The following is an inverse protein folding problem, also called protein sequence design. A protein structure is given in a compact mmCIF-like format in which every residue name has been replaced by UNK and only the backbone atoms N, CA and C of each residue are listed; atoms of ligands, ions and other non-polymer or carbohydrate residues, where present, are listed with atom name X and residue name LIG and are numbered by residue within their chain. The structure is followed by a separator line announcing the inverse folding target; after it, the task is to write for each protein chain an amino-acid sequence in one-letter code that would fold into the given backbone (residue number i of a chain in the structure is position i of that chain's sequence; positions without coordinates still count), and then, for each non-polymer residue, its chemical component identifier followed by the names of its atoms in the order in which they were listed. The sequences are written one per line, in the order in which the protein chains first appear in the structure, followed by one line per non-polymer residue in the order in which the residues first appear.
data_IF_679348470604
#
_entry.id   IF_679348470604
#
_cell.length_a   1.000
_cell.length_b   1.000
_cell.length_c   1.000
_cell.angle_alpha   90.00
_cell.angle_beta   90.00
_cell.angle_gamma   90.00
#
_symmetry.space_group_name_H-M   'P 1'
#
loop_
_entity.id
_entity.type
_entity.pdbx_description
1 polymer ?
#
# COMPACT_ATOMS: atom_id res chain seq x y z
N UNK A 1 -47.06 87.07 -27.97
CA UNK A 1 -47.01 86.02 -27.37
C UNK A 1 -45.74 85.21 -28.08
N UNK A 2 -44.58 85.17 -27.63
CA UNK A 2 -43.85 84.49 -28.51
C UNK A 2 -43.60 83.27 -27.35
N UNK A 3 -43.93 82.13 -28.73
CA UNK A 3 -44.12 80.32 -28.18
C UNK A 3 -42.41 80.39 -27.66
N UNK A 4 -42.79 80.45 -26.56
CA UNK A 4 -41.31 80.19 -25.13
C UNK A 4 -40.79 78.38 -25.62
N UNK A 5 -41.71 77.37 -25.95
CA UNK A 5 -41.37 76.08 -25.83
C UNK A 5 -42.34 75.21 -26.84
N UNK A 6 -43.12 76.19 -27.92
CA UNK A 6 -44.34 75.36 -28.81
C UNK A 6 -45.10 75.47 -27.76
N UNK A 7 -46.14 75.56 -28.92
CA UNK A 7 -47.75 75.28 -28.60
C UNK A 7 -48.20 76.14 -27.29
N UNK A 8 -49.50 77.19 -27.91
CA UNK A 8 -50.27 77.55 -26.68
C UNK A 8 -49.89 78.38 -25.28
N UNK A 9 -48.41 77.97 -24.48
CA UNK A 9 -47.52 78.22 -23.58
C UNK A 9 -48.25 79.73 -23.16
N UNK A 10 -48.50 80.45 -21.90
CA UNK A 10 -48.28 81.92 -21.14
C UNK A 10 -47.38 81.60 -20.15
N UNK A 11 -46.70 82.98 -19.78
CA UNK A 11 -45.67 83.15 -19.04
C UNK A 11 -46.48 84.02 -17.87
N UNK A 12 -46.83 83.48 -16.48
CA UNK A 12 -47.36 84.77 -15.32
C UNK A 12 -46.38 84.74 -14.39
N UNK A 13 -46.13 85.87 -13.93
CA UNK A 13 -44.92 86.05 -13.49
C UNK A 13 -43.88 84.86 -13.49
N UNK A 14 -43.50 84.07 -14.05
CA UNK A 14 -42.45 83.11 -13.90
C UNK A 14 -42.98 82.13 -14.36
N UNK A 15 -44.18 81.64 -13.83
CA UNK A 15 -44.86 80.37 -13.68
C UNK A 15 -45.63 80.08 -15.30
N UNK A 16 -44.96 79.02 -16.08
CA UNK A 16 -45.32 78.88 -17.38
C UNK A 16 -46.15 77.96 -17.29
N UNK A 17 -47.29 78.01 -17.83
CA UNK A 17 -48.47 77.06 -18.10
C UNK A 17 -48.84 77.07 -19.45
N UNK A 18 -49.75 76.36 -19.53
CA UNK A 18 -50.39 75.54 -21.38
C UNK A 18 -49.72 74.41 -21.93
N UNK A 19 -50.63 74.38 -22.79
CA UNK A 19 -50.47 72.47 -23.09
C UNK A 19 -48.91 72.83 -24.36
N UNK A 20 -48.00 72.34 -24.12
CA UNK A 20 -46.69 72.04 -24.70
C UNK A 20 -46.78 70.34 -24.93
N UNK A 21 -45.64 70.02 -25.40
CA UNK A 21 -45.18 68.59 -25.47
C UNK A 21 -43.59 68.88 -25.64
N UNK A 22 -43.81 67.26 -24.62
CA UNK A 22 -42.10 67.00 -24.65
C UNK A 22 -41.86 65.47 -24.90
N UNK A 23 -40.93 64.60 -25.47
CA UNK A 23 -40.66 63.59 -25.15
C UNK A 23 -41.97 62.74 -25.90
N UNK A 24 -42.92 63.29 -26.78
CA UNK A 24 -43.98 62.34 -27.44
C UNK A 24 -45.06 62.65 -26.01
N UNK A 25 -45.41 63.18 -24.94
CA UNK A 25 -46.24 63.42 -24.29
C UNK A 25 -46.91 64.92 -23.60
N UNK A 26 -48.16 64.99 -23.63
CA UNK A 26 -48.25 66.70 -23.19
C UNK A 26 -48.40 67.33 -22.09
N UNK A 27 -48.47 68.11 -21.43
CA UNK A 27 -48.24 68.89 -20.51
C UNK A 27 -48.76 69.95 -20.23
N UNK A 28 -49.43 70.45 -19.11
CA UNK A 28 -49.78 71.29 -18.54
C UNK A 28 -48.66 72.55 -17.77
N UNK A 29 -47.79 72.57 -17.49
CA UNK A 29 -46.84 72.64 -16.65
C UNK A 29 -45.64 72.15 -16.86
N UNK A 30 -44.61 72.94 -16.54
CA UNK A 30 -43.06 72.73 -16.32
C UNK A 30 -42.54 70.99 -15.32
N UNK A 31 -43.25 71.58 -14.41
CA UNK A 31 -43.27 70.40 -12.84
C UNK A 31 -43.61 69.29 -13.27
N UNK A 32 -45.24 69.62 -13.91
CA UNK A 32 -45.53 67.92 -14.18
C UNK A 32 -44.73 67.17 -15.17
N UNK A 33 -44.36 68.64 -16.21
CA UNK A 33 -43.26 67.39 -17.16
C UNK A 33 -41.95 66.80 -16.49
N UNK A 34 -41.06 67.69 -15.81
CA UNK A 34 -40.09 67.19 -14.97
C UNK A 34 -40.38 66.03 -14.37
N UNK A 35 -41.50 65.94 -13.09
CA UNK A 35 -41.76 65.37 -12.26
C UNK A 35 -42.30 63.42 -12.89
N UNK A 36 -42.84 64.01 -14.21
CA UNK A 36 -43.05 62.35 -15.01
C UNK A 36 -41.95 61.90 -15.73
N UNK A 37 -41.07 62.75 -16.38
CA UNK A 37 -40.08 62.32 -17.31
C UNK A 37 -39.04 61.66 -15.99
N UNK A 38 -39.08 62.75 -15.02
CA UNK A 38 -38.00 61.55 -14.18
C UNK A 38 -38.64 60.60 -13.18
N UNK A 39 -39.51 60.08 -13.21
CA UNK A 39 -40.31 58.84 -13.12
C UNK A 39 -40.11 57.98 -13.95
N UNK A 40 -40.27 58.29 -15.08
CA UNK A 40 -39.67 57.61 -16.17
C UNK A 40 -38.54 57.05 -16.46
N UNK A 41 -37.75 57.85 -16.26
CA UNK A 41 -36.09 57.66 -16.33
C UNK A 41 -35.35 56.90 -14.94
N UNK A 42 -36.32 55.33 -14.84
CA UNK A 42 -35.77 54.72 -13.50
C UNK A 42 -34.41 53.60 -14.35
N UNK A 43 -33.93 53.07 -13.66
CA UNK A 43 -33.01 52.29 -13.67
C UNK A 43 -33.29 51.08 -12.88
N UNK A 44 -33.50 49.96 -12.96
CA UNK A 44 -34.00 48.99 -11.64
C UNK A 44 -32.49 47.86 -11.67
N UNK A 45 -32.04 47.55 -10.18
CA UNK A 45 -31.18 46.72 -10.14
C UNK A 45 -31.60 45.70 -9.47
N UNK A 46 -31.80 44.23 -10.07
CA UNK A 46 -32.14 43.16 -9.18
C UNK A 46 -30.72 42.45 -8.75
N UNK A 47 -31.06 41.73 -7.40
CA UNK A 47 -30.17 41.40 -6.78
C UNK A 47 -30.82 39.68 -7.24
N UNK A 48 -29.31 39.14 -7.76
CA UNK A 48 -29.29 37.55 -7.93
C UNK A 48 -28.63 36.68 -7.12
N UNK A 49 -29.38 35.51 -7.07
CA UNK A 49 -27.88 34.48 -6.28
C UNK A 49 -27.14 35.09 -5.25
N UNK A 50 -25.99 34.78 -6.27
CA UNK A 50 -24.82 35.06 -5.55
C UNK A 50 -24.36 36.14 -5.29
N UNK A 51 -24.88 37.76 -5.49
CA UNK A 51 -24.88 39.22 -5.79
C UNK A 51 -25.46 39.84 -4.99
N UNK A 52 -24.84 40.70 -3.92
CA UNK A 52 -25.97 41.44 -3.27
C UNK A 52 -25.53 43.11 -3.20
N UNK A 53 -26.86 43.71 -3.55
CA UNK A 53 -26.88 44.95 -3.80
C UNK A 53 -27.14 45.92 -2.95
N UNK A 54 -27.06 46.48 -2.33
CA UNK A 54 -26.70 47.26 -1.65
C UNK A 54 -26.83 48.89 -1.71
N UNK A 55 -28.57 49.51 -1.54
CA UNK A 55 -28.29 50.83 -2.24
C UNK A 55 -28.08 52.40 -1.22
N UNK A 56 -27.81 53.28 -1.74
CA UNK A 56 -27.37 54.32 -0.91
C UNK A 56 -27.86 55.59 -1.49
N UNK A 57 -27.38 56.85 -1.28
CA UNK A 57 -27.63 58.46 -1.78
C UNK A 57 -26.10 58.84 -1.37
N UNK A 58 -25.91 59.45 -2.38
CA UNK A 58 -25.14 59.98 -3.09
C UNK A 58 -25.32 61.87 -2.23
N UNK A 59 -23.69 62.11 -2.10
CA UNK A 59 -24.28 63.75 -1.50
C UNK A 59 -25.02 64.81 -2.29
N UNK A 60 -24.87 64.68 -3.60
CA UNK A 60 -25.92 65.46 -4.54
C UNK A 60 -27.73 64.95 -4.76
N UNK A 61 -27.60 64.05 -3.92
CA UNK A 61 -28.88 63.32 -3.70
C UNK A 61 -29.51 61.90 -4.71
N UNK A 62 -28.63 61.97 -5.66
CA UNK A 62 -28.57 60.77 -6.49
C UNK A 62 -28.20 59.08 -5.89
N UNK A 63 -29.14 58.61 -6.56
CA UNK A 63 -29.34 57.14 -5.99
C UNK A 63 -27.49 56.38 -6.36
N UNK A 64 -27.31 55.58 -5.19
CA UNK A 64 -25.95 54.40 -6.09
C UNK A 64 -26.17 53.54 -5.07
N UNK A 65 -25.72 52.25 -6.22
CA UNK A 65 -25.77 50.96 -5.68
C UNK A 65 -24.75 50.08 -5.92
N UNK A 66 -24.66 49.96 -4.62
CA UNK A 66 -22.93 48.83 -4.44
C UNK A 66 -23.33 47.32 -4.78
N UNK A 67 -22.96 46.79 -5.93
CA UNK A 67 -22.71 45.34 -6.08
C UNK A 67 -21.46 44.57 -5.47
N UNK A 68 -21.76 43.67 -4.78
CA UNK A 68 -20.44 42.88 -4.33
C UNK A 68 -21.13 41.30 -4.32
N UNK A 69 -20.08 40.50 -4.47
CA UNK A 69 -20.49 38.92 -4.23
C UNK A 69 -20.97 38.94 -2.56
N UNK A 70 -21.88 37.51 -2.44
CA UNK A 70 -22.34 37.47 -1.49
C UNK A 70 -21.12 36.68 -0.39
N UNK A 71 -21.27 36.93 0.79
CA UNK A 71 -20.22 36.05 1.22
C UNK A 71 -20.19 34.38 1.17
N UNK A 72 -21.27 34.04 1.12
CA UNK A 72 -21.67 32.23 0.80
C UNK A 72 -22.21 32.38 -0.62
N UNK A 73 -21.63 31.89 -1.44
CA UNK A 73 -21.73 31.64 -2.63
C UNK A 73 -22.03 30.12 -3.33
N UNK A 74 -23.42 29.81 -4.08
CA UNK A 74 -23.87 28.73 -4.48
C UNK A 74 -23.64 28.27 -5.83
N UNK A 75 -22.61 27.77 -6.53
CA UNK A 75 -22.34 27.36 -7.58
C UNK A 75 -22.60 25.64 -7.81
N UNK A 76 -23.32 25.76 -8.61
CA UNK A 76 -23.31 24.20 -9.21
C UNK A 76 -22.13 23.66 -10.21
N UNK A 77 -21.83 24.50 -10.84
CA UNK A 77 -20.08 24.04 -11.12
C UNK A 77 -19.29 25.48 -11.66
N UNK A 78 -18.15 25.25 -11.12
CA UNK A 78 -16.72 26.18 -11.05
C UNK A 78 -15.95 25.10 -11.88
N UNK A 79 -15.45 25.76 -13.34
CA UNK A 79 -14.50 25.44 -14.19
C UNK A 79 -13.57 26.45 -13.93
N UNK A 80 -12.21 26.34 -13.62
CA UNK A 80 -11.09 26.93 -13.73
C UNK A 80 -9.98 26.40 -14.99
N UNK A 81 -9.80 26.50 -15.93
CA UNK A 81 -9.22 26.27 -17.10
C UNK A 81 -9.77 24.24 -17.35
N UNK A 82 -8.95 23.44 -17.00
CA UNK A 82 -9.33 22.20 -17.06
C UNK A 82 -9.85 21.73 -15.99
N UNK A 83 -9.62 22.20 -14.65
CA UNK A 83 -10.11 21.89 -13.32
C UNK A 83 -11.65 22.10 -12.93
N UNK A 84 -12.41 21.11 -12.74
CA UNK A 84 -13.91 21.14 -13.01
C UNK A 84 -14.24 20.75 -11.31
N UNK A 85 -14.90 21.95 -10.32
CA UNK A 85 -15.44 21.46 -9.07
C UNK A 85 -16.82 20.71 -9.86
N UNK A 86 -17.30 20.11 -9.15
CA UNK A 86 -18.76 19.87 -9.75
C UNK A 86 -19.29 19.06 -8.43
N UNK A 87 -21.01 20.27 -7.83
CA UNK A 87 -21.58 19.72 -7.00
C UNK A 87 -22.87 19.04 -7.42
N UNK A 88 -23.31 18.76 -8.01
CA UNK A 88 -23.85 17.32 -8.74
C UNK A 88 -23.28 15.74 -7.91
N UNK A 89 -21.86 16.22 -8.15
CA UNK A 89 -21.27 14.41 -8.18
C UNK A 89 -20.19 14.91 -7.22
N UNK A 90 -19.82 15.73 -6.42
CA UNK A 90 -18.96 16.29 -5.07
C UNK A 90 -17.65 16.54 -5.82
N UNK A 91 -17.26 15.93 -7.20
CA UNK A 91 -15.91 15.77 -7.68
C UNK A 91 -15.10 16.45 -7.91
N UNK A 92 -13.71 16.65 -7.86
CA UNK A 92 -12.96 17.83 -8.31
C UNK A 92 -12.40 16.76 -9.29
N UNK A 93 -12.68 17.40 -10.99
CA UNK A 93 -11.94 16.64 -11.60
C UNK A 93 -10.83 17.37 -12.70
N UNK A 94 -10.09 16.96 -13.56
CA UNK A 94 -9.40 17.71 -14.91
C UNK A 94 -7.62 18.34 -13.89
N UNK A 95 -7.55 17.49 -12.88
CA UNK A 95 -6.17 18.03 -11.87
C UNK A 95 -4.76 16.88 -13.10
N UNK A 96 -4.18 17.57 -13.53
CA UNK A 96 -3.10 17.33 -14.16
C UNK A 96 -2.42 16.50 -12.86
N UNK A 97 -1.26 15.44 -13.05
CA UNK A 97 -0.41 14.91 -11.43
C UNK A 97 0.18 15.80 -10.66
N UNK A 98 -0.21 16.36 -9.58
CA UNK A 98 0.67 17.36 -8.57
C UNK A 98 2.08 16.70 -8.30
N UNK A 99 2.38 17.30 -7.61
CA UNK A 99 4.07 17.06 -6.97
C UNK A 99 3.96 16.39 -5.58
N UNK A 100 4.70 14.95 -6.01
CA UNK A 100 4.27 14.50 -4.19
C UNK A 100 5.76 14.45 -3.84
N UNK A 101 6.28 15.29 -2.89
CA UNK A 101 6.93 15.71 -1.79
C UNK A 101 7.10 16.12 -0.08
N UNK A 102 7.57 16.27 0.13
CA UNK A 102 7.12 16.32 1.72
C UNK A 102 7.38 17.65 2.05
N UNK A 103 7.14 18.79 0.98
CA UNK A 103 6.79 20.19 1.53
C UNK A 103 5.78 20.48 0.01
N UNK A 104 5.37 19.31 -0.67
CA UNK A 104 4.23 19.60 -1.64
C UNK A 104 2.75 20.32 -1.08
N UNK A 105 1.89 21.18 -1.91
CA UNK A 105 0.87 21.61 -1.47
C UNK A 105 0.15 21.28 -2.51
N UNK A 106 0.52 20.56 -3.97
CA UNK A 106 -0.64 20.17 -5.01
C UNK A 106 -1.42 19.17 -4.43
N UNK A 107 -2.54 18.98 -4.94
CA UNK A 107 -3.63 18.05 -4.85
C UNK A 107 -3.22 16.79 -6.12
N UNK A 108 -3.11 15.86 -5.78
CA UNK A 108 -2.69 14.59 -6.43
C UNK A 108 -3.98 14.10 -7.33
N UNK A 109 -4.17 13.84 -8.10
CA UNK A 109 -5.19 12.84 -9.02
C UNK A 109 -5.11 11.10 -8.60
N UNK A 110 -6.14 10.60 -9.08
CA UNK A 110 -6.16 9.09 -8.98
C UNK A 110 -5.01 7.96 -9.52
N UNK A 111 -4.65 8.67 -10.86
CA UNK A 111 -3.65 8.20 -11.35
C UNK A 111 -2.08 8.14 -10.43
N UNK A 112 -1.98 8.66 -9.40
CA UNK A 112 -0.78 8.92 -8.66
C UNK A 112 -1.07 7.50 -7.45
N UNK A 113 -2.35 7.68 -6.93
CA UNK A 113 -2.63 6.76 -6.06
C UNK A 113 -2.75 5.54 -6.43
N UNK A 114 -3.20 5.27 -7.51
CA UNK A 114 -2.89 4.11 -8.64
C UNK A 114 -2.32 3.44 -9.10
N UNK A 115 -0.89 4.27 -8.74
CA UNK A 115 0.46 3.96 -9.33
C UNK A 115 0.75 3.65 -7.86
N UNK A 116 0.75 4.08 -7.16
CA UNK A 116 1.02 4.15 -6.13
C UNK A 116 0.84 2.52 -5.51
N UNK A 117 -0.57 1.86 -5.29
CA UNK A 117 -0.82 0.56 -5.48
C UNK A 117 -0.15 -0.29 -6.05
N UNK A 118 -0.28 0.05 -7.57
CA UNK A 118 0.22 -1.25 -8.25
C UNK A 118 1.97 -1.46 -8.10
N UNK A 119 2.27 -0.24 -7.32
CA UNK A 119 3.56 -0.50 -7.13
C UNK A 119 3.47 -1.33 -5.77
N UNK A 120 2.61 -1.65 -4.82
CA UNK A 120 2.68 -2.40 -3.58
C UNK A 120 2.46 -3.63 -4.10
N UNK A 121 1.77 -3.98 -4.98
CA UNK A 121 1.30 -4.92 -5.50
C UNK A 121 2.12 -5.82 -6.09
N UNK A 122 3.51 -5.20 -7.28
CA UNK A 122 4.68 -5.96 -7.64
C UNK A 122 5.43 -5.98 -6.76
N UNK A 123 5.86 -5.12 -5.55
CA UNK A 123 6.45 -5.86 -4.48
C UNK A 123 6.44 -7.17 -3.48
N UNK A 124 5.07 -6.87 -3.53
CA UNK A 124 4.13 -8.29 -2.87
C UNK A 124 4.66 -9.52 -4.07
N UNK A 125 4.25 -9.52 -5.65
CA UNK A 125 4.29 -10.52 -6.25
C UNK A 125 3.28 -11.23 -6.12
N UNK A 126 3.58 -12.19 -7.18
CA UNK A 126 3.21 -13.22 -7.23
C UNK A 126 1.63 -13.29 -7.89
N UNK A 127 0.36 -13.72 -6.69
CA UNK A 127 -0.78 -14.06 -7.62
C UNK A 127 -1.49 -12.35 -6.59
N UNK A 128 -0.87 -11.50 -6.23
CA UNK A 128 -1.07 -10.23 -5.62
C UNK A 128 -2.35 -9.47 -6.65
N UNK A 129 -3.80 -9.19 -6.00
CA UNK A 129 -4.34 -8.46 -7.16
C UNK A 129 -4.49 -6.92 -6.33
N UNK A 130 -4.40 -6.22 -6.50
CA UNK A 130 -5.20 -4.69 -6.36
C UNK A 130 -6.35 -3.95 -6.80
N UNK A 131 -7.19 -3.79 -5.81
CA UNK A 131 -8.75 -3.29 -6.12
C UNK A 131 -8.59 -1.38 -6.36
N UNK A 132 -8.34 -0.60 -7.82
CA UNK A 132 -8.19 0.52 -7.14
C UNK A 132 -9.25 1.21 -7.12
N UNK A 133 -10.72 0.68 -6.09
CA UNK A 133 -12.07 1.38 -5.82
C UNK A 133 -12.33 1.18 -4.54
N UNK A 134 -11.17 0.34 -3.75
CA UNK A 134 -11.33 0.07 -2.08
C UNK A 134 -9.73 0.44 -1.59
N UNK A 135 -8.66 0.30 -3.00
CA UNK A 135 -7.28 0.55 -2.21
C UNK A 135 -6.76 -1.26 -1.67
N UNK A 136 -7.86 -1.89 -1.42
CA UNK A 136 -7.55 -3.45 -1.10
C UNK A 136 -6.27 -4.40 -1.87
N UNK A 137 -5.43 -4.89 -1.28
CA UNK A 137 -4.29 -5.48 -2.03
C UNK A 137 -4.88 -7.18 -1.35
N UNK A 138 -4.94 -8.16 -2.28
CA UNK A 138 -5.18 -9.61 -1.82
C UNK A 138 -3.95 -10.48 -2.54
N UNK A 139 -4.12 -11.34 -1.91
CA UNK A 139 -3.01 -12.71 -2.42
C UNK A 139 -3.54 -13.69 -1.38
N UNK A 140 -3.18 -15.16 -2.02
CA UNK A 140 -3.71 -16.37 -2.02
C UNK A 140 -2.56 -17.64 -1.16
N UNK A 141 -1.43 -16.62 -1.92
CA UNK A 141 -0.43 -18.06 -2.17
C UNK A 141 1.31 -17.22 -2.08
N UNK A 142 1.15 -16.06 -1.23
CA UNK A 142 2.88 -15.35 -0.86
C UNK A 142 3.70 -16.15 -0.85
N UNK A 143 4.12 -16.20 -1.93
CA UNK A 143 5.92 -17.18 -2.45
C UNK A 143 5.49 -18.40 -2.14
N UNK A 144 4.23 -19.16 -2.96
CA UNK A 144 3.98 -20.40 -2.73
C UNK A 144 3.87 -21.40 -1.59
N UNK A 145 3.45 -20.91 -0.33
CA UNK A 145 3.26 -20.92 1.27
C UNK A 145 1.90 -21.31 0.91
N UNK A 146 1.06 -21.09 0.24
CA UNK A 146 -0.38 -21.54 0.52
C UNK A 146 -1.11 -19.95 1.72
N UNK A 147 -0.13 -18.85 1.57
CA UNK A 147 -0.91 -18.39 2.57
C UNK A 147 -1.16 -16.19 2.06
N UNK A 148 -2.30 -15.45 2.65
CA UNK A 148 -2.19 -14.66 2.31
C UNK A 148 -1.90 -13.26 2.91
N UNK A 149 -1.06 -13.47 3.80
CA UNK A 149 -0.43 -12.41 4.69
C UNK A 149 1.40 -12.80 4.34
N UNK A 150 2.31 -12.08 4.41
CA UNK A 150 3.36 -12.10 4.73
C UNK A 150 4.08 -12.45 5.68
N UNK A 151 3.34 -11.87 6.97
CA UNK A 151 3.82 -12.22 8.36
C UNK A 151 3.28 -13.99 8.06
N UNK A 152 2.52 -14.74 7.89
CA UNK A 152 1.72 -15.97 7.91
C UNK A 152 2.46 -17.21 6.78
N UNK A 153 3.13 -16.13 5.67
CA UNK A 153 4.14 -17.03 4.66
C UNK A 153 5.31 -16.75 5.30
N UNK A 154 6.13 -16.03 6.35
CA UNK A 154 6.99 -16.35 6.88
C UNK A 154 7.41 -17.06 7.89
N UNK A 155 6.28 -17.16 8.52
CA UNK A 155 6.13 -18.64 9.51
C UNK A 155 6.23 -19.59 8.75
N UNK A 156 5.45 -19.88 7.95
CA UNK A 156 5.42 -21.35 7.45
C UNK A 156 6.81 -21.70 7.08
N UNK A 157 7.21 -20.62 6.42
CA UNK A 157 8.74 -20.77 6.15
C UNK A 157 9.57 -21.51 7.10
N UNK A 158 9.57 -20.60 7.83
CA UNK A 158 10.14 -20.51 8.96
C UNK A 158 9.77 -22.18 9.94
N UNK A 159 8.49 -22.22 10.00
CA UNK A 159 8.11 -24.03 10.31
C UNK A 159 8.63 -25.17 9.97
N UNK A 160 8.35 -24.83 8.04
CA UNK A 160 9.27 -25.75 7.49
C UNK A 160 10.54 -25.70 7.56
N UNK A 161 11.38 -24.95 7.45
CA UNK A 161 12.56 -24.93 7.25
C UNK A 161 13.16 -25.59 9.27
N UNK A 162 12.16 -25.48 10.20
CA UNK A 162 12.81 -26.24 11.08
C UNK A 162 12.05 -27.93 11.60
N UNK A 163 11.27 -27.80 10.53
CA UNK A 163 11.31 -29.35 10.09
C UNK A 163 11.71 -30.09 9.55
N UNK A 164 12.85 -29.57 8.73
CA UNK A 164 13.67 -29.83 7.15
C UNK A 164 14.98 -30.32 7.99
N UNK A 165 14.97 -29.81 9.48
CA UNK A 165 16.20 -29.77 10.46
C UNK A 165 16.64 -31.58 11.18
N UNK A 166 17.28 -32.22 10.21
CA UNK A 166 17.87 -33.58 10.36
C UNK A 166 18.49 -33.61 12.08
N UNK A 167 18.15 -34.39 12.57
CA UNK A 167 18.84 -34.94 13.89
C UNK A 167 19.92 -36.25 13.69
N UNK A 168 20.44 -36.27 14.75
CA UNK A 168 21.69 -37.46 14.90
C UNK A 168 21.66 -37.07 16.69
N UNK A 169 21.25 -38.48 16.63
CA UNK A 169 21.47 -39.32 18.47
C UNK A 169 22.40 -39.95 18.79
N UNK A 170 23.12 -39.27 20.08
CA UNK A 170 24.53 -40.06 19.50
C UNK A 170 23.70 -41.31 20.70
N UNK A 171 24.04 -42.88 19.93
CA UNK A 171 23.96 -43.73 20.76
C UNK A 171 24.74 -44.55 20.94
N UNK A 172 24.83 -45.41 21.98
CA UNK A 172 25.98 -46.02 23.13
C UNK A 172 27.50 -46.38 22.85
N UNK A 173 27.18 -46.82 21.02
CA UNK A 173 28.76 -46.83 20.50
C UNK A 173 29.62 -46.13 19.53
N UNK A 174 28.53 -44.73 19.25
CA UNK A 174 29.12 -44.05 18.31
C UNK A 174 29.32 -42.60 19.14
N UNK A 175 30.29 -41.88 18.54
CA UNK A 175 30.98 -40.26 19.11
C UNK A 175 30.15 -39.59 18.24
N UNK A 176 29.09 -38.61 18.37
CA UNK A 176 28.71 -37.26 17.55
C UNK A 176 29.46 -35.84 17.99
N UNK A 177 29.82 -35.39 17.02
CA UNK A 177 30.68 -34.16 17.45
C UNK A 177 29.76 -33.08 16.91
N UNK A 178 29.22 -32.19 17.29
CA UNK A 178 28.84 -31.11 16.60
C UNK A 178 29.68 -29.72 15.98
N UNK A 179 29.75 -29.63 14.79
CA UNK A 179 30.84 -28.08 14.56
C UNK A 179 29.65 -27.28 13.34
N UNK A 180 30.30 -26.51 13.24
CA UNK A 180 29.33 -25.32 11.87
C UNK A 180 30.53 -25.25 10.75
N UNK A 181 30.10 -25.19 9.48
CA UNK A 181 30.63 -25.10 8.17
C UNK A 181 30.96 -23.75 8.29
N UNK A 182 31.87 -23.32 6.73
CA UNK A 182 32.02 -22.07 6.73
C UNK A 182 30.95 -21.07 5.95
N UNK A 183 29.73 -22.17 5.35
CA UNK A 183 28.60 -21.30 4.84
C UNK A 183 27.44 -21.74 6.45
N UNK A 184 28.01 -21.59 7.43
CA UNK A 184 26.99 -21.71 8.54
C UNK A 184 26.14 -22.65 8.83
N UNK A 185 25.75 -23.86 8.09
CA UNK A 185 25.22 -25.17 8.27
C UNK A 185 25.60 -25.78 9.46
N UNK A 186 25.33 -26.41 10.19
CA UNK A 186 25.46 -27.47 11.26
C UNK A 186 25.86 -29.03 10.55
N UNK A 187 27.34 -28.99 10.92
CA UNK A 187 27.88 -30.70 10.64
C UNK A 187 27.48 -31.29 11.64
N UNK A 188 27.46 -32.95 11.88
CA UNK A 188 27.84 -33.70 13.04
C UNK A 188 28.95 -35.25 12.24
N UNK A 189 29.79 -34.89 12.84
CA UNK A 189 30.68 -35.61 12.58
C UNK A 189 30.40 -37.11 13.73
N UNK A 190 30.22 -38.30 12.94
CA UNK A 190 30.01 -39.62 13.37
C UNK A 190 31.30 -40.36 13.31
N UNK A 191 31.57 -40.87 14.76
CA UNK A 191 32.81 -41.62 14.71
C UNK A 191 32.06 -42.63 15.71
N UNK A 192 33.10 -44.02 15.45
CA UNK A 192 32.61 -45.41 16.47
C UNK A 192 33.51 -45.22 17.39
N UNK A 193 32.68 -44.81 18.88
CA UNK A 193 33.43 -44.74 19.54
C UNK A 193 34.56 -45.87 20.32
N UNK A 194 35.57 -45.26 20.62
CA UNK A 194 36.83 -45.42 21.50
C UNK A 194 36.19 -47.18 22.07
N UNK A 195 35.57 -46.52 22.66
CA UNK A 195 34.99 -48.16 23.31
C UNK A 195 33.43 -48.22 23.15
N UNK A 196 33.27 -49.46 22.55
CA UNK A 196 31.86 -50.20 22.08
C UNK A 196 31.51 -51.26 22.91
N UNK A 197 30.01 -51.46 22.61
CA UNK A 197 29.47 -52.33 24.05
C UNK A 197 28.06 -52.79 22.75
N UNK A 198 28.11 -54.20 22.43
CA UNK A 198 27.25 -54.92 21.98
C UNK A 198 27.38 -56.04 22.60
N UNK A 199 25.99 -56.58 22.55
CA UNK A 199 24.78 -57.39 23.68
C UNK A 199 24.87 -58.83 22.87
N UNK A 200 26.01 -58.99 22.00
CA UNK A 200 26.23 -59.97 21.35
C UNK A 200 27.04 -59.32 20.14
N UNK A 201 28.62 -59.92 20.62
CA UNK A 201 29.63 -59.71 19.81
C UNK A 201 29.87 -61.07 19.27
N UNK A 202 29.21 -62.07 17.96
CA UNK A 202 30.07 -62.86 17.70
C UNK A 202 31.49 -62.96 17.47
N UNK A 203 32.01 -62.88 18.59
CA UNK A 203 33.36 -63.00 19.16
C UNK A 203 34.02 -64.35 19.83
N UNK A 204 35.11 -65.23 19.55
CA UNK A 204 34.85 -66.21 20.66
C UNK A 204 35.87 -65.88 21.61
N UNK A 205 36.44 -66.58 22.31
CA UNK A 205 37.89 -66.83 23.03
C UNK A 205 38.73 -65.80 22.12
N UNK A 206 38.64 -64.82 21.22
CA UNK A 206 39.14 -64.82 19.85
C UNK A 206 39.63 -62.81 20.39
N UNK A 207 40.64 -63.02 20.62
CA UNK A 207 41.61 -61.81 20.73
C UNK A 207 42.14 -61.22 19.62
N UNK A 208 41.69 -60.28 19.13
CA UNK A 208 42.32 -59.80 17.71
C UNK A 208 43.22 -58.41 18.10
N UNK A 209 44.58 -58.89 18.18
CA UNK A 209 45.58 -57.77 18.78
C UNK A 209 46.10 -56.92 17.46
N UNK A 210 45.74 -55.93 17.56
CA UNK A 210 45.88 -54.80 16.44
C UNK A 210 47.85 -54.86 16.26
N UNK A 211 48.99 -55.06 17.43
CA UNK A 211 49.74 -54.35 17.77
C UNK A 211 50.87 -56.18 17.20
N UNK A 212 50.21 -56.86 17.87
CA UNK A 212 51.40 -58.58 17.60
C UNK A 212 50.53 -59.19 16.42
N UNK A 213 49.17 -59.01 15.70
CA UNK A 213 48.36 -59.44 14.94
C UNK A 213 47.73 -61.10 15.08
N UNK A 214 47.64 -61.09 16.78
CA UNK A 214 47.64 -62.58 16.98
C UNK A 214 46.13 -62.70 17.34
N UNK A 215 45.26 -63.33 16.30
CA UNK A 215 44.11 -64.46 17.18
C UNK A 215 44.57 -65.32 18.16
N UNK A 216 44.59 -64.62 19.09
CA UNK A 216 44.88 -65.90 20.54
C UNK A 216 43.43 -66.06 21.40
N UNK A 217 43.55 -67.11 21.77
CA UNK A 217 42.84 -67.57 23.22
C UNK A 217 41.56 -68.44 22.51
N UNK A 218 41.56 -69.08 21.50
CA UNK A 218 40.76 -69.54 20.70
C UNK A 218 40.74 -71.00 21.34
N UNK A 219 39.41 -71.46 21.70
CA UNK A 219 39.74 -72.97 21.95
C UNK A 219 40.09 -74.06 21.23
N UNK A 220 40.69 -75.25 21.84
CA UNK A 220 40.44 -76.23 20.94
C UNK A 220 38.86 -76.36 20.34
N UNK A 221 38.58 -76.21 18.65
CA UNK A 221 37.42 -75.72 18.33
C UNK A 221 37.20 -77.53 17.97
N UNK A 222 36.46 -77.95 18.20
CA UNK A 222 35.37 -79.15 18.07
C UNK A 222 35.98 -79.81 16.74
N UNK A 223 37.02 -81.08 16.49
CA UNK A 223 37.49 -81.38 15.17
C UNK A 223 36.62 -81.96 14.18
N UNK A 224 35.44 -81.77 13.66
CA UNK A 224 34.39 -82.94 13.21
C UNK A 224 33.58 -81.96 11.87
N UNK A 225 32.99 -82.68 11.30
CA UNK A 225 31.85 -81.98 10.39
C UNK A 225 30.74 -81.86 10.81
N UNK A 226 30.44 -80.23 10.72
CA UNK A 226 29.42 -79.44 11.69
C UNK A 226 30.20 -78.51 12.58
N UNK A 227 31.43 -78.62 13.07
CA UNK A 227 31.77 -77.69 13.94
C UNK A 227 31.68 -76.47 13.76
N UNK A 228 31.52 -74.96 14.33
CA UNK A 228 31.70 -73.82 14.14
C UNK A 228 32.84 -72.74 14.76
N UNK A 229 33.58 -74.06 15.36
CA UNK A 229 34.36 -73.39 16.62
C UNK A 229 36.06 -73.44 15.83
N UNK A 230 36.54 -72.04 16.47
CA UNK A 230 37.90 -71.94 15.68
C UNK A 230 39.11 -73.23 16.21
N UNK A 231 40.79 -73.12 15.93
CA UNK A 231 41.37 -73.94 16.55
C UNK A 231 42.72 -73.28 16.55
N UNK A 232 43.47 -73.91 17.51
CA UNK A 232 44.40 -73.06 18.49
C UNK A 232 46.13 -73.82 18.36
N UNK A 233 46.69 -73.24 18.12
CA UNK A 233 48.07 -73.48 18.35
C UNK A 233 48.47 -74.74 19.03
N UNK A 234 47.92 -74.98 20.26
CA UNK A 234 48.59 -76.27 20.45
C UNK A 234 47.95 -77.46 19.96
N UNK A 235 46.56 -77.22 19.32
CA UNK A 235 46.22 -78.38 18.21
C UNK A 235 47.44 -78.73 16.97
N UNK A 236 47.76 -77.61 16.86
CA UNK A 236 49.14 -77.39 15.63
C UNK A 236 50.58 -78.18 16.17
N UNK A 237 50.71 -77.70 17.23
CA UNK A 237 52.23 -77.84 18.35
C UNK A 237 51.94 -79.81 18.36
N UNK A 238 50.95 -80.09 18.87
CA UNK A 238 50.63 -81.75 18.80
C UNK A 238 50.67 -82.71 17.63
N UNK A 239 50.81 -82.16 16.23
CA UNK A 239 50.37 -82.49 15.45
C UNK A 239 52.42 -82.71 14.70
N UNK A 240 52.71 -81.77 14.97
CA UNK A 240 54.54 -81.53 14.55
C UNK A 240 55.16 -82.39 15.55
N UNK A 241 55.17 -82.64 16.86
CA UNK A 241 55.69 -83.18 17.66
C UNK A 241 55.63 -85.17 16.86
N UNK A 242 54.77 -85.20 16.47
CA UNK A 242 54.38 -86.68 16.03
C UNK A 242 54.95 -86.99 14.81
N UNK A 243 56.26 -86.24 14.19
CA UNK A 243 56.65 -86.83 12.84
C UNK A 243 57.89 -86.22 12.95
N UNK A 244 58.57 -86.12 14.07
CA UNK A 244 60.41 -86.20 14.30
C UNK A 244 60.66 -87.16 15.21
N UNK A 245 60.67 -88.21 14.96
CA UNK A 245 60.62 -89.87 15.56
C UNK A 245 60.26 -90.83 14.23
#
# INVERSE_FOLDING_TARGET
TSSIIGGGVTNNAGNLSGPFTTNGSSYNTIAEAIADQAKKSKTTVTQGENIVVTSGTNADGSANYQVATAKDVKFDKVTVGNVVTNGATGKISGLTAGNVSASSTDAINGSQLNAQGEGVKNIIGGSTTYNPSTGELTNTNIGGTGESTIDDAIKNVNTAATKAKTTVTQGNNIVVTSGTNADGSVNYEVATAKDVNFDKVTVGNVVTDGATGKISGLTDGTVAAGSTEAVTGNQLNTTAQSTGD
#
